data_IF_553159310571
#
_entry.id   IF_553159310571
#
_cell.length_a   1.000
_cell.length_b   1.000
_cell.length_c   1.000
_cell.angle_alpha   90.00
_cell.angle_beta   90.00
_cell.angle_gamma   90.00
#
_symmetry.space_group_name_H-M   'P 1'
#
loop_
_entity.id
_entity.type
_entity.pdbx_description
1 polymer ?
#
# COMPACT_ATOMS: atom_id res chain seq x y z
N UNK A 1 19.99 -18.04 4.22
CA UNK A 1 20.50 -16.43 4.12
C UNK A 1 21.62 -16.40 3.34
N UNK A 2 22.14 -15.51 2.20
CA UNK A 2 23.41 -15.84 1.74
C UNK A 2 23.12 -14.89 -0.07
N UNK A 3 24.41 -14.51 -0.03
CA UNK A 3 24.34 -13.55 -1.58
C UNK A 3 23.95 -14.44 -3.03
N UNK A 4 22.65 -13.97 -3.69
CA UNK A 4 22.29 -14.70 -4.96
C UNK A 4 21.74 -15.74 -4.45
N UNK A 5 21.03 -16.10 -3.01
CA UNK A 5 19.64 -16.65 -3.25
C UNK A 5 18.09 -15.68 -2.70
N UNK A 6 17.42 -15.92 -3.69
CA UNK A 6 15.81 -15.52 -3.24
C UNK A 6 15.60 -15.22 -1.70
N UNK A 7 15.20 -14.05 -0.75
CA UNK A 7 14.99 -13.97 0.21
C UNK A 7 13.59 -13.02 0.41
N UNK A 8 12.72 -14.32 0.91
CA UNK A 8 11.34 -13.47 1.04
C UNK A 8 11.50 -12.45 2.42
N UNK A 9 10.71 -11.17 1.66
CA UNK A 9 10.44 -10.30 3.28
C UNK A 9 9.54 -10.68 3.67
N UNK A 10 8.86 -12.05 4.18
CA UNK A 10 7.90 -12.32 5.13
C UNK A 10 7.74 -12.31 6.27
N UNK A 11 6.85 -11.00 6.30
CA UNK A 11 6.55 -10.54 8.06
C UNK A 11 5.65 -11.50 8.71
N UNK A 12 5.50 -12.09 9.78
CA UNK A 12 4.94 -12.84 10.82
C UNK A 12 3.54 -11.67 10.56
N UNK A 13 3.26 -10.53 10.30
CA UNK A 13 2.07 -10.18 10.08
C UNK A 13 1.78 -9.96 8.43
N UNK A 14 0.34 -10.39 8.07
CA UNK A 14 0.23 -9.24 6.85
C UNK A 14 -0.46 -7.63 6.95
N UNK A 15 -0.16 -6.76 6.26
CA UNK A 15 -0.78 -5.19 6.95
C UNK A 15 -1.82 -5.06 5.54
N UNK A 16 -2.98 -4.77 6.37
CA UNK A 16 -3.91 -4.70 5.20
C UNK A 16 -4.13 -2.56 5.26
N UNK A 17 -3.95 -2.96 3.87
CA UNK A 17 -4.20 -1.17 3.12
C UNK A 17 -5.95 -0.82 3.26
N UNK A 18 -6.46 -0.81 4.51
CA UNK A 18 -8.12 -0.67 4.64
C UNK A 18 -8.24 0.57 5.11
N UNK A 19 -7.79 1.75 4.89
CA UNK A 19 -8.01 2.92 5.52
C UNK A 19 -7.87 3.64 4.55
N UNK A 20 -8.50 4.91 3.94
CA UNK A 20 -8.35 6.09 3.24
C UNK A 20 -7.07 6.98 3.67
N UNK A 21 -6.25 7.05 2.89
CA UNK A 21 -5.09 8.06 3.34
C UNK A 21 -4.17 7.56 2.29
N UNK A 22 -3.03 8.57 3.04
CA UNK A 22 -1.41 8.25 2.23
C UNK A 22 -0.96 7.28 2.86
N UNK A 23 -0.68 5.93 2.54
CA UNK A 23 0.25 4.91 3.08
C UNK A 23 2.03 5.30 3.07
N UNK A 24 3.09 5.00 3.75
CA UNK A 24 4.32 5.32 3.25
C UNK A 24 5.04 3.86 3.64
N UNK A 25 5.74 4.20 3.12
CA UNK A 25 7.09 3.49 3.25
C UNK A 25 8.32 3.41 4.09
N UNK A 26 8.84 2.66 4.68
CA UNK A 26 10.44 2.80 5.58
C UNK A 26 11.25 1.62 5.30
N UNK A 27 11.89 1.28 4.39
CA UNK A 27 12.59 0.10 4.95
C UNK A 27 13.86 0.69 4.57
N UNK A 28 15.05 -0.35 4.96
CA UNK A 28 16.63 -0.02 5.74
C UNK A 28 16.80 -1.85 5.59
N UNK A 29 18.24 -1.54 4.62
CA UNK A 29 19.38 -2.69 4.29
C UNK A 29 20.15 -3.16 5.95
N UNK A 30 20.11 -3.76 6.42
CA UNK A 30 21.23 -3.54 7.39
C UNK A 30 21.85 -5.16 7.03
N UNK A 31 23.32 -5.17 7.37
CA UNK A 31 24.54 -5.77 6.95
C UNK A 31 25.25 -5.58 8.13
N UNK A 32 26.29 -6.94 8.47
CA UNK A 32 27.08 -6.84 9.41
C UNK A 32 27.07 -8.23 9.83
N UNK A 33 27.55 -8.27 11.37
CA UNK A 33 27.11 -8.97 12.29
C UNK A 33 25.78 -8.78 13.15
N UNK A 34 25.42 -9.95 13.58
CA UNK A 34 23.82 -9.97 14.13
C UNK A 34 24.52 -9.02 15.85
N UNK A 35 24.84 -9.09 16.29
CA UNK A 35 24.88 -8.14 17.72
C UNK A 35 25.33 -6.52 17.07
N UNK A 36 25.64 -6.81 15.78
CA UNK A 36 26.20 -4.99 15.60
C UNK A 36 25.81 -4.59 14.04
N UNK A 37 24.90 -4.56 14.23
CA UNK A 37 24.32 -4.55 11.92
C UNK A 37 24.29 -2.84 11.94
N UNK A 38 24.60 -3.24 10.63
CA UNK A 38 24.65 -1.36 10.20
C UNK A 38 23.79 -1.07 9.21
N UNK A 39 23.19 0.02 8.74
CA UNK A 39 22.43 0.36 7.52
C UNK A 39 23.06 0.88 6.81
N UNK A 40 23.09 0.37 5.95
CA UNK A 40 23.98 -0.11 4.75
C UNK A 40 23.12 0.92 3.31
N UNK A 41 21.42 0.51 3.43
CA UNK A 41 20.90 1.19 2.13
C UNK A 41 19.41 1.67 3.01
N UNK A 42 18.78 2.27 2.55
CA UNK A 42 17.61 3.35 2.78
C UNK A 42 16.81 3.68 2.41
N UNK A 43 15.37 3.24 2.00
CA UNK A 43 14.29 4.04 1.26
C UNK A 43 13.45 4.73 2.03
N UNK A 44 12.91 5.48 2.65
CA UNK A 44 11.83 6.70 2.65
C UNK A 44 11.15 7.19 1.59
N UNK A 45 9.69 6.61 1.35
CA UNK A 45 8.74 7.05 0.56
C UNK A 45 7.47 6.42 0.64
N UNK A 46 6.59 6.91 -0.42
CA UNK A 46 5.71 6.91 -0.69
C UNK A 46 4.55 5.40 -1.06
N UNK A 47 4.04 4.88 -0.66
CA UNK A 47 3.62 3.26 -1.11
C UNK A 47 3.04 3.35 -1.94
N UNK A 48 1.67 4.03 -1.16
CA UNK A 48 0.21 4.32 -2.27
C UNK A 48 -0.81 5.56 -1.44
N UNK A 49 -1.89 6.20 -2.74
CA UNK A 49 -2.94 6.54 -1.26
C UNK A 49 -3.93 5.42 -1.82
N UNK A 50 -4.65 5.41 -0.99
CA UNK A 50 -5.77 4.86 -0.71
C UNK A 50 -6.83 5.56 -0.36
N UNK A 51 -7.63 5.66 -1.70
CA UNK A 51 -9.49 6.00 -1.78
C UNK A 51 -10.38 5.62 -1.13
N UNK A 52 -11.42 6.66 -1.23
CA UNK A 52 -13.09 5.97 -0.60
C UNK A 52 -13.43 5.41 -2.07
N UNK A 53 -13.88 4.23 -2.41
CA UNK A 53 -14.67 3.79 -3.16
C UNK A 53 -15.84 4.96 -3.54
N UNK A 54 -15.50 4.97 -4.80
CA UNK A 54 -16.93 6.30 -5.32
C UNK A 54 -18.08 5.04 -5.55
N UNK A 55 -19.10 5.10 -4.44
CA UNK A 55 -20.18 4.49 -4.85
C UNK A 55 -20.74 5.56 -6.09
N UNK A 56 -21.16 4.90 -6.77
CA UNK A 56 -21.66 5.88 -8.22
C UNK A 56 -23.11 6.04 -7.13
N UNK A 57 -23.00 7.55 -7.03
CA UNK A 57 -24.32 8.48 -6.84
C UNK A 57 -25.49 8.07 -8.03
N UNK A 58 -25.33 7.38 -9.37
CA UNK A 58 -26.02 7.45 -10.36
C UNK A 58 -26.85 6.05 -10.58
N UNK A 59 -26.65 5.42 -9.30
CA UNK A 59 -27.28 4.16 -9.08
C UNK A 59 -29.27 4.38 -8.54
N UNK A 60 -29.20 5.54 -8.44
CA UNK A 60 -30.58 6.52 -7.81
C UNK A 60 -31.24 7.12 -9.14
N UNK A 61 -30.74 7.22 -10.63
CA UNK A 61 -31.22 8.07 -11.53
C UNK A 61 -33.14 7.37 -12.02
N UNK A 62 -33.49 8.45 -11.70
CA UNK A 62 -34.74 7.37 -12.61
C UNK A 62 -35.20 8.56 -13.29
N UNK A 63 -35.77 8.39 -14.36
CA UNK A 63 -36.31 9.32 -15.19
C UNK A 63 -38.13 9.60 -14.11
N UNK A 64 -37.92 11.32 -14.05
CA UNK A 64 -39.30 11.36 -13.21
C UNK A 64 -40.59 11.75 -13.95
N UNK A 65 -40.28 12.39 -15.43
CA UNK A 65 -41.14 12.42 -16.18
C UNK A 65 -40.61 12.58 -17.82
N UNK A 66 -41.51 11.93 -18.71
CA UNK A 66 -41.28 12.32 -20.43
C UNK A 66 -42.34 12.64 -20.84
N UNK A 67 -42.14 13.40 -21.75
CA UNK A 67 -43.37 14.10 -22.67
C UNK A 67 -42.46 13.92 -24.04
N UNK A 68 -43.25 13.47 -25.04
CA UNK A 68 -42.82 13.49 -26.38
C UNK A 68 -43.75 14.76 -27.20
N UNK A 69 -43.09 15.29 -28.11
CA UNK A 69 -43.19 16.41 -29.28
C UNK A 69 -44.09 15.98 -30.01
#
# INVERSE_FOLDING_TARGET
IGAGKDHEFISSGSFTLNKVGKYTTWIELLMGPQDNPVIVDRYIGDLCTVKAELEAEFSQLKIASFEKR
#
